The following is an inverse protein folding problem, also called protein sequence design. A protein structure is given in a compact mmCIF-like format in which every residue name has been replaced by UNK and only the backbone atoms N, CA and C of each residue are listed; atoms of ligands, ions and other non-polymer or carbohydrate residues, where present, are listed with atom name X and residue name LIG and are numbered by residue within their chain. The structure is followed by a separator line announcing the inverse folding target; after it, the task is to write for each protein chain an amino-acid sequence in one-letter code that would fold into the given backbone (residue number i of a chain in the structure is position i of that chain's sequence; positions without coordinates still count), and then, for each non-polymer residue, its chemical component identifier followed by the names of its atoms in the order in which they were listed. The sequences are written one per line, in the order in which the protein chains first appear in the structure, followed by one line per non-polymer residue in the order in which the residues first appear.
data_IF_836308678636
#
_entry.id   IF_836308678636
#
_cell.length_a   1.000
_cell.length_b   1.000
_cell.length_c   1.000
_cell.angle_alpha   90.00
_cell.angle_beta   90.00
_cell.angle_gamma   90.00
#
_symmetry.space_group_name_H-M   'P 1'
#
loop_
_entity.id
_entity.type
_entity.pdbx_description
1 polymer ?
#
# COMPACT_ATOMS: atom_id res chain seq x y z
N UNK A 1 16.26 -6.35 4.69
CA UNK A 1 15.55 -6.35 4.77
C UNK A 1 14.27 -5.40 5.59
N UNK A 2 14.79 -4.94 6.34
CA UNK A 2 13.66 -4.19 7.05
C UNK A 2 13.45 -2.82 6.06
N UNK A 3 14.51 -2.12 5.60
CA UNK A 3 13.98 -0.97 4.73
C UNK A 3 13.47 -1.41 3.44
N UNK A 4 13.65 -2.73 3.09
CA UNK A 4 12.87 -3.19 1.93
C UNK A 4 11.31 -3.46 1.90
N UNK A 5 10.51 -3.36 3.10
CA UNK A 5 9.36 -3.64 3.70
C UNK A 5 8.39 -2.31 2.93
N UNK A 6 9.28 -1.26 3.13
CA UNK A 6 8.69 0.01 3.97
C UNK A 6 7.59 0.26 2.07
N UNK A 7 8.07 0.45 0.98
CA UNK A 7 7.15 -0.16 -0.32
C UNK A 7 5.54 -0.58 -0.03
N UNK A 8 5.85 -1.47 0.47
CA UNK A 8 4.44 -2.30 0.79
C UNK A 8 3.66 -1.78 2.13
N UNK A 9 4.34 -1.36 3.12
CA UNK A 9 3.92 -0.64 3.99
C UNK A 9 2.63 0.41 4.13
N UNK A 10 3.83 1.35 2.92
CA UNK A 10 2.98 2.60 1.84
C UNK A 10 1.73 2.23 0.62
N UNK A 11 2.28 0.91 0.34
CA UNK A 11 0.87 0.66 -0.32
C UNK A 11 -0.34 0.35 0.52
N UNK A 12 0.03 -0.36 1.07
CA UNK A 12 -1.40 -0.93 2.03
C UNK A 12 -1.77 -0.71 2.74
N UNK A 13 -0.79 0.84 4.00
CA UNK A 13 -1.30 1.85 5.10
C UNK A 13 -1.32 3.16 4.62
N UNK A 14 -0.85 3.77 3.49
CA UNK A 14 -0.79 5.43 3.45
C UNK A 14 -1.89 5.51 2.65
N UNK A 15 -2.24 6.75 2.34
CA UNK A 15 -3.56 7.12 1.83
C UNK A 15 -3.51 8.60 1.31
N UNK A 16 -3.61 9.26 0.35
CA UNK A 16 -3.88 10.64 0.21
C UNK A 16 -4.92 11.27 1.05
N UNK A 17 -4.09 12.10 2.09
CA UNK A 17 -5.39 13.12 2.53
C UNK A 17 -5.53 14.71 2.65
N UNK A 18 -5.97 15.35 2.97
CA UNK A 18 -5.69 16.75 2.90
C UNK A 18 -4.91 17.44 2.94
N UNK A 19 -4.23 16.84 3.91
CA UNK A 19 -2.98 17.31 4.72
C UNK A 19 -1.34 16.62 4.35
N UNK A 20 -2.08 15.56 3.57
CA UNK A 20 -0.29 14.78 3.27
C UNK A 20 -0.93 13.89 2.39
N UNK A 21 0.09 13.71 1.04
CA UNK A 21 -0.30 13.05 0.15
C UNK A 21 0.35 11.46 0.05
N UNK A 22 1.13 11.02 1.68
CA UNK A 22 1.70 9.93 1.64
C UNK A 22 1.48 9.70 2.63
N UNK A 23 0.13 9.99 3.78
CA UNK A 23 -0.24 9.75 4.88
C UNK A 23 -0.18 8.57 5.59
N UNK A 24 0.19 8.08 6.80
CA UNK A 24 0.21 6.79 7.16
C UNK A 24 -1.22 6.92 8.05
N UNK A 25 -1.71 5.88 7.60
CA UNK A 25 -3.27 5.67 8.35
C UNK A 25 -2.81 4.38 9.15
N UNK A 26 -2.18 3.95 10.08
CA UNK A 26 -1.73 3.18 10.56
C UNK A 26 -0.24 3.80 11.81
N UNK A 27 -0.61 3.56 13.13
CA UNK A 27 0.35 3.40 14.28
C UNK A 27 1.63 2.54 14.05
N UNK A 28 3.02 2.96 13.63
CA UNK A 28 4.17 2.01 13.99
C UNK A 28 4.57 2.17 15.24
N UNK A 29 4.70 1.37 16.22
CA UNK A 29 5.87 1.56 17.62
C UNK A 29 6.99 0.32 16.80
N UNK A 30 8.37 0.89 16.88
CA UNK A 30 9.69 0.23 16.49
C UNK A 30 10.22 -0.08 17.64
N UNK A 31 10.71 -1.38 18.33
CA UNK A 31 11.23 -1.73 19.10
C UNK A 31 12.59 -2.22 18.60
N UNK A 32 13.65 -1.61 18.97
CA UNK A 32 15.25 -2.05 18.50
C UNK A 32 15.64 -2.75 19.71
N UNK A 33 16.26 -3.58 19.42
CA UNK A 33 17.45 -4.35 20.50
C UNK A 33 18.35 -4.74 20.53
N UNK A 34 18.73 -3.69 21.74
CA UNK A 34 20.35 -3.84 21.18
C UNK A 34 20.62 -4.57 22.25
N UNK A 35 22.04 -5.25 22.26
CA UNK A 35 22.90 -5.87 23.06
C UNK A 35 23.52 -4.86 24.54
N UNK A 36 23.97 -4.99 25.10
CA UNK A 36 25.37 -3.94 26.62
C UNK A 36 26.13 -3.42 25.40
N UNK A 37 26.85 -4.02 24.80
CA UNK A 37 27.41 -3.00 24.02
C UNK A 37 26.82 -2.32 23.05
N UNK A 38 25.43 -1.94 22.82
CA UNK A 38 24.88 -0.73 22.12
C UNK A 38 24.87 -1.25 20.42
N UNK A 39 25.09 -2.87 20.17
CA UNK A 39 24.80 -3.08 18.93
C UNK A 39 23.52 -3.67 18.24
N UNK A 40 22.94 -3.33 17.48
CA UNK A 40 21.45 -3.57 17.51
C UNK A 40 21.41 -5.10 16.92
N UNK A 41 20.92 -6.18 17.81
CA UNK A 41 20.61 -7.49 17.56
C UNK A 41 19.26 -7.81 16.88
N UNK A 42 18.70 -6.59 16.91
CA UNK A 42 16.94 -6.78 16.24
C UNK A 42 16.23 -5.74 15.85
N UNK A 43 14.78 -6.09 15.93
CA UNK A 43 14.01 -4.60 16.03
C UNK A 43 12.64 -5.78 15.32
N UNK A 44 11.58 -4.97 16.40
CA UNK A 44 10.41 -5.88 16.81
C UNK A 44 9.31 -4.33 16.20
N UNK A 45 8.49 -4.56 15.33
CA UNK A 45 7.22 -3.81 15.05
C UNK A 45 5.78 -4.16 15.16
N UNK A 46 5.35 -3.17 15.79
CA UNK A 46 3.53 -3.48 15.99
C UNK A 46 3.10 -2.52 15.17
N UNK A 47 2.06 -2.63 14.81
CA UNK A 47 1.12 -1.74 14.13
C UNK A 47 -0.28 -1.33 14.55
N UNK A 48 -0.71 -0.57 14.80
CA UNK A 48 -1.39 0.27 15.99
C UNK A 48 -2.61 0.89 15.15
N UNK A 49 -3.65 0.85 14.74
CA UNK A 49 -4.85 1.58 14.90
C UNK A 49 -5.21 2.02 12.98
N UNK A 50 -5.20 0.52 12.28
CA UNK A 50 -5.26 0.97 10.78
C UNK A 50 -6.28 1.56 10.68
N UNK A 51 -7.09 2.56 9.96
CA UNK A 51 -8.02 3.13 9.95
C UNK A 51 -8.72 2.39 8.69
N UNK A 52 -9.16 1.32 9.42
CA UNK A 52 -9.87 0.29 8.31
C UNK A 52 -11.22 0.98 7.08
N UNK A 53 -11.79 1.98 8.24
CA UNK A 53 -13.03 2.44 7.57
C UNK A 53 -12.70 2.98 6.37
N UNK A 54 -11.78 3.57 5.96
CA UNK A 54 -11.19 4.13 4.94
C UNK A 54 -11.33 3.34 3.72
N UNK A 55 -11.22 2.02 3.71
CA UNK A 55 -11.75 1.30 2.77
C UNK A 55 -13.09 1.36 2.03
N UNK A 56 -14.00 1.30 2.57
CA UNK A 56 -15.40 1.54 2.64
C UNK A 56 -15.64 3.30 2.46
N UNK A 57 -14.65 3.98 2.57
CA UNK A 57 -15.55 5.26 2.83
C UNK A 57 -14.11 6.45 3.19
N UNK A 58 -14.08 7.71 2.08
CA UNK A 58 -13.21 8.58 2.18
C UNK A 58 -13.79 9.85 1.88
N UNK A 59 -13.32 10.64 2.90
CA UNK A 59 -13.60 12.26 2.69
C UNK A 59 -13.56 12.70 0.96
N UNK A 60 -14.13 14.22 0.69
CA UNK A 60 -14.00 14.53 -0.79
C UNK A 60 -12.39 15.13 -0.55
N UNK A 61 -12.03 14.32 -2.07
CA UNK A 61 -10.75 15.10 -2.46
C UNK A 61 -9.37 14.28 -2.15
N UNK A 62 -9.81 13.20 -1.47
CA UNK A 62 -9.32 12.19 -0.27
C UNK A 62 -8.98 11.32 -1.06
N UNK A 63 -7.53 10.09 -1.21
CA UNK A 63 -7.81 9.02 -1.63
C UNK A 63 -8.26 7.78 -0.87
N UNK A 64 -8.63 6.46 -1.07
CA UNK A 64 -8.26 5.12 -0.52
C UNK A 64 -6.75 5.15 -0.45
N UNK A 65 -6.31 3.49 0.06
CA UNK A 65 -4.87 3.12 0.39
C UNK A 65 -4.24 3.31 -1.29
N UNK A 66 -3.35 3.75 -1.18
CA UNK A 66 -1.90 3.65 -2.33
C UNK A 66 -2.30 2.28 -3.55
N UNK A 67 -2.12 0.90 -2.86
CA UNK A 67 -2.37 -0.27 -3.32
C UNK A 67 -3.88 -0.24 -4.10
N UNK A 68 -4.79 0.24 -3.96
CA UNK A 68 -5.82 -0.15 -4.91
C UNK A 68 -5.44 0.90 -6.30
N UNK A 69 -5.03 1.87 -6.01
CA UNK A 69 -4.75 2.73 -7.09
C UNK A 69 -3.25 1.82 -8.20
N UNK A 70 -2.71 1.52 -7.21
CA UNK A 70 -1.32 0.97 -7.82
C UNK A 70 -2.30 -0.36 -8.82
N UNK A 71 -2.49 -0.94 -8.19
CA UNK A 71 -3.58 -2.17 -8.91
C UNK A 71 -4.06 -1.78 -9.82
N UNK A 72 -5.25 -0.71 -9.83
CA UNK A 72 -5.81 -0.47 -11.29
C UNK A 72 -5.13 0.33 -12.27
N UNK A 73 -3.62 1.13 -12.01
CA UNK A 73 -3.16 1.55 -13.12
C UNK A 73 -2.09 0.64 -13.42
N UNK A 74 -1.17 -0.37 -12.88
CA UNK A 74 0.26 -0.93 -13.01
C UNK A 74 -0.17 -2.73 -13.36
N UNK A 75 -1.53 -3.25 -13.02
CA UNK A 75 -1.67 -4.83 -13.71
C UNK A 75 -2.02 -4.56 -14.84
N UNK A 76 -1.50 -5.43 -15.23
CA UNK A 76 -1.14 -6.21 -16.86
C UNK A 76 -2.39 -6.49 -17.51
N UNK A 77 -2.84 -6.72 -18.68
CA UNK A 77 -4.18 -6.72 -19.15
C UNK A 77 -4.96 -7.58 -18.93
N UNK A 78 -3.95 -8.98 -18.69
CA UNK A 78 -4.63 -10.43 -18.44
C UNK A 78 -4.97 -10.53 -16.79
N UNK A 79 -4.54 -10.05 -15.90
CA UNK A 79 -4.86 -10.12 -14.20
C UNK A 79 -5.91 -9.06 -14.20
N UNK A 80 -6.01 -7.43 -15.57
CA UNK A 80 -6.92 -6.96 -14.75
C UNK A 80 -8.61 -7.80 -15.30
N UNK A 81 -8.14 -8.41 -16.62
CA UNK A 81 -9.23 -9.13 -17.64
C UNK A 81 -9.66 -10.54 -16.20
N UNK A 82 -8.93 -11.17 -15.60
CA UNK A 82 -9.39 -12.05 -14.42
C UNK A 82 -9.57 -11.54 -13.61
N UNK A 83 -9.10 -10.40 -12.67
CA UNK A 83 -9.84 -9.85 -11.92
C UNK A 83 -10.61 -8.60 -12.06
N UNK A 84 -11.44 -8.75 -12.98
CA UNK A 84 -12.26 -7.72 -13.45
C UNK A 84 -11.65 -5.99 -12.45
N UNK A 85 -10.50 -5.79 -13.30
CA UNK A 85 -10.04 -4.43 -12.51
C UNK A 85 -10.24 -3.59 -13.86
N UNK A 86 -10.89 -2.60 -13.46
CA UNK A 86 -11.24 -1.07 -14.00
C UNK A 86 -10.41 -0.12 -13.59
N UNK A 87 -10.62 1.39 -14.24
CA UNK A 87 -9.60 2.24 -14.13
C UNK A 87 -10.02 2.55 -12.86
N UNK A 88 -9.34 3.22 -11.60
CA UNK A 88 -10.23 3.76 -10.54
C UNK A 88 -10.97 4.25 -10.49
N UNK A 89 -11.62 5.33 -11.48
CA UNK A 89 -12.83 6.43 -11.29
C UNK A 89 -14.29 5.31 -11.30
N UNK A 90 -14.01 4.10 -12.08
CA UNK A 90 -14.72 3.16 -12.13
C UNK A 90 -15.01 2.15 -10.87
N UNK A 91 -14.68 2.16 -10.18
CA UNK A 91 -14.61 1.19 -8.79
C UNK A 91 -15.42 2.33 -7.56
N UNK A 92 -16.27 1.62 -7.16
CA UNK A 92 -17.30 2.56 -6.18
C UNK A 92 -15.78 3.08 -5.00
N UNK A 93 -15.36 2.16 -4.56
CA UNK A 93 -14.33 2.35 -2.82
C UNK A 93 -13.28 3.13 -3.23
N UNK A 94 -13.04 3.26 -4.72
CA UNK A 94 -11.85 4.61 -5.42
C UNK A 94 -11.85 5.23 -6.29
N UNK A 95 -13.43 5.88 -6.72
CA UNK A 95 -13.86 6.82 -7.23
C UNK A 95 -15.03 7.82 -6.12
N UNK A 96 -15.40 7.58 -5.36
CA UNK A 96 -16.39 8.03 -4.80
C UNK A 96 -16.11 9.09 -3.91
N UNK A 97 -14.66 9.54 -3.99
CA UNK A 97 -13.90 10.74 -3.46
C UNK A 97 -13.94 11.91 -4.32
N UNK A 98 -14.01 11.43 -5.49
CA UNK A 98 -13.53 12.52 -6.72
C UNK A 98 -11.87 12.85 -6.76
N UNK A 99 -11.26 11.62 -6.23
CA UNK A 99 -9.37 12.32 -6.07
C UNK A 99 -9.30 10.73 -6.50
N UNK A 100 -8.85 10.45 -7.86
CA UNK A 100 -8.11 9.03 -7.88
C UNK A 100 -6.45 9.13 -8.49
N UNK A 101 -5.72 10.13 -8.48
CA UNK A 101 -4.91 10.60 -9.02
C UNK A 101 -4.13 11.76 -7.59
N UNK A 102 -2.44 11.50 -7.85
CA UNK A 102 -1.76 12.57 -6.76
C UNK A 102 -0.74 13.11 -7.81
N UNK A 103 -0.55 14.86 -7.63
CA UNK A 103 0.18 15.60 -8.30
C UNK A 103 1.80 15.09 -7.92
N UNK A 104 2.66 14.30 -9.09
CA UNK A 104 3.72 13.63 -9.05
C UNK A 104 4.21 12.02 -8.58
N UNK A 105 3.09 11.44 -8.66
CA UNK A 105 2.95 10.25 -8.13
C UNK A 105 2.75 9.30 -9.62
N UNK A 106 2.89 8.04 -9.68
CA UNK A 106 3.09 7.33 -11.06
C UNK A 106 2.44 6.12 -10.32
N UNK A 107 1.54 6.35 -10.05
CA UNK A 107 0.57 4.43 -9.03
C UNK A 107 0.79 2.85 -9.89
N UNK A 108 1.70 3.58 -11.44
CA UNK A 108 2.05 1.99 -12.11
C UNK A 108 3.39 1.96 -11.62
N UNK A 109 4.32 3.11 -11.92
CA UNK A 109 5.56 2.64 -11.40
C UNK A 109 5.76 2.15 -9.42
N UNK A 110 4.82 2.85 -9.15
CA UNK A 110 4.72 2.67 -7.36
C UNK A 110 4.24 0.85 -7.74
N UNK A 111 3.12 0.72 -8.24
CA UNK A 111 2.83 -0.89 -8.33
C UNK A 111 4.44 -1.93 -8.42
N UNK A 112 4.38 -1.73 -9.62
CA UNK A 112 5.87 -2.63 -9.99
C UNK A 112 6.99 -2.47 -8.70
N UNK A 113 7.35 -1.36 -7.97
CA UNK A 113 8.21 -1.14 -6.77
C UNK A 113 7.35 -2.06 -5.65
N UNK A 114 6.25 -2.45 -5.26
CA UNK A 114 5.71 -3.10 -4.60
C UNK A 114 5.62 -4.50 -4.89
N UNK A 115 5.52 -4.75 -5.79
CA UNK A 115 5.72 -6.08 -6.40
C UNK A 115 7.19 -6.98 -6.10
N UNK A 116 8.10 -5.37 -6.76
CA UNK A 116 9.98 -5.89 -6.47
C UNK A 116 10.00 -5.96 -5.26
N UNK A 117 9.22 -5.36 -3.97
CA UNK A 117 9.77 -5.45 -2.67
C UNK A 117 8.95 -6.66 -2.01
N UNK A 118 7.85 -6.97 -2.42
CA UNK A 118 7.28 -8.14 -1.91
C UNK A 118 8.32 -9.47 -1.82
N UNK A 119 8.90 -9.59 -3.53
CA UNK A 119 9.62 -10.91 -3.87
C UNK A 119 11.11 -10.15 -3.09
N UNK A 120 11.77 -9.52 -3.13
CA UNK A 120 12.63 -8.84 -2.32
C UNK A 120 12.47 -9.66 -0.90
N UNK A 121 11.59 -9.10 0.03
CA UNK A 121 11.45 -9.88 1.27
C UNK A 121 11.12 -11.59 1.37
N UNK A 122 10.89 -11.89 0.14
CA UNK A 122 10.69 -13.42 0.00
C UNK A 122 9.20 -13.84 0.29
N UNK A 123 8.25 -12.78 -0.60
CA UNK A 123 6.97 -13.20 -0.63
C UNK A 123 7.07 -14.44 -1.95
N UNK A 124 5.84 -15.55 -1.91
CA UNK A 124 6.40 -16.27 -3.07
C UNK A 124 5.17 -16.14 -4.12
N UNK A 125 5.34 -16.64 -5.13
CA UNK A 125 4.30 -15.90 -6.37
C UNK A 125 2.85 -16.35 -5.78
N UNK A 126 2.29 -17.40 -5.08
CA UNK A 126 0.89 -17.16 -4.42
C UNK A 126 0.71 -16.81 -3.94
N UNK A 127 1.69 -16.22 -3.15
CA UNK A 127 1.28 -15.34 -1.94
C UNK A 127 1.08 -13.59 -2.56
N UNK A 128 1.61 -12.95 -3.77
CA UNK A 128 1.73 -12.27 -4.50
C UNK A 128 -0.16 -12.25 -5.03
N UNK A 129 -0.03 -13.61 -5.91
CA UNK A 129 -1.19 -13.72 -6.33
C UNK A 129 -2.57 -13.44 -5.46
N UNK A 130 -2.58 -14.21 -4.01
CA UNK A 130 -3.42 -14.05 -3.14
C UNK A 130 -3.72 -12.93 -2.24
N UNK A 131 -2.64 -12.03 -2.32
CA UNK A 131 -2.71 -10.69 -2.37
C UNK A 131 -3.74 -9.47 -3.17
N UNK A 132 -3.18 -9.88 -4.11
CA UNK A 132 -4.23 -9.08 -5.48
C UNK A 132 -4.90 -9.57 -5.31
N UNK A 133 -5.44 -10.68 -5.58
CA UNK A 133 -6.92 -11.16 -4.99
C UNK A 133 -7.88 -10.92 -4.35
N UNK A 134 -6.93 -9.99 -2.86
CA UNK A 134 -7.46 -10.14 -1.64
C UNK A 134 -8.05 -8.11 -2.42
N UNK A 135 -7.22 -7.67 -2.64
CA UNK A 135 -7.21 -6.30 -3.14
C UNK A 135 -8.39 -5.63 -3.87
#
# INVERSE_FOLDING_TARGET
RILQSNPITEALGNAKTCRNSNSSRFGKFVRVCMDRSGVIRGAMIDHYLLEKPRVTHQPQGERNYHAFYQLCAGAGPALKKELGIRTASEHRYTGQSHCVTVDGVDDAADFEETMGALRGVGVSKEGEESLLRTL
#
